data_IF_156476542142
#
_entry.id   IF_156476542142
#
_cell.length_a   1.000
_cell.length_b   1.000
_cell.length_c   1.000
_cell.angle_alpha   90.00
_cell.angle_beta   90.00
_cell.angle_gamma   90.00
#
_symmetry.space_group_name_H-M   'P 1'
#
loop_
_entity.id
_entity.type
_entity.pdbx_description
1 polymer ?
#
# COMPACT_ATOMS: atom_id res chain seq x y z
N UNK A 1 -38.81 48.44 -13.04
CA UNK A 1 -39.01 48.03 -11.37
C UNK A 1 -37.61 46.50 -11.10
N UNK A 2 -37.07 47.61 -10.84
CA UNK A 2 -36.63 48.16 -9.26
C UNK A 2 -37.34 47.23 -8.40
N UNK A 3 -36.52 46.88 -6.77
CA UNK A 3 -35.81 47.17 -6.30
C UNK A 3 -35.10 45.77 -5.86
N UNK A 4 -33.47 45.82 -5.47
CA UNK A 4 -32.45 46.13 -4.69
C UNK A 4 -32.88 44.98 -2.80
N UNK A 5 -32.00 44.39 -2.81
CA UNK A 5 -30.56 44.52 -2.42
C UNK A 5 -30.74 44.53 -0.90
N UNK A 6 -30.26 43.96 -0.06
CA UNK A 6 -29.37 44.14 1.48
C UNK A 6 -28.55 43.05 1.81
N UNK A 7 -27.20 43.02 1.74
CA UNK A 7 -26.61 43.69 2.55
C UNK A 7 -25.45 42.88 3.76
N UNK A 8 -24.52 42.87 3.51
CA UNK A 8 -22.90 43.42 3.64
C UNK A 8 -22.08 42.38 4.10
N UNK A 9 -20.87 42.53 3.74
CA UNK A 9 -19.73 42.55 4.19
C UNK A 9 -19.30 41.53 5.43
N UNK A 10 -17.67 41.61 5.49
CA UNK A 10 -16.85 42.11 5.39
C UNK A 10 -15.49 41.08 5.29
N UNK A 11 -14.38 40.38 4.84
CA UNK A 11 -13.32 40.90 4.19
C UNK A 11 -11.93 40.61 5.25
N UNK A 12 -10.75 40.35 5.01
CA UNK A 12 -9.70 40.10 5.29
C UNK A 12 -8.88 39.12 6.51
N UNK A 13 -7.74 39.02 6.33
CA UNK A 13 -6.82 39.61 5.69
C UNK A 13 -5.74 38.08 6.22
N UNK A 14 -4.94 38.55 4.51
CA UNK A 14 -3.39 37.30 5.19
C UNK A 14 -2.26 37.79 5.91
N UNK A 15 -1.67 37.00 6.49
CA UNK A 15 -0.16 37.98 6.19
C UNK A 15 1.14 36.01 6.89
N UNK A 16 1.96 36.18 5.68
CA UNK A 16 3.07 35.39 5.43
C UNK A 16 4.31 35.94 6.82
N UNK A 17 5.12 34.39 6.85
CA UNK A 17 6.49 35.10 7.32
C UNK A 17 6.43 33.38 8.71
N UNK A 18 8.12 33.01 8.80
CA UNK A 18 9.33 33.04 8.05
C UNK A 18 9.76 31.68 8.98
N UNK A 19 10.48 30.78 8.37
CA UNK A 19 11.47 30.15 9.49
C UNK A 19 12.66 30.91 9.76
N UNK A 20 13.84 30.21 10.74
CA UNK A 20 14.31 28.54 10.76
C UNK A 20 14.12 28.75 12.76
N UNK A 21 14.51 27.21 12.93
CA UNK A 21 15.80 26.81 14.51
C UNK A 21 15.18 25.45 14.83
N UNK A 22 16.20 24.66 15.16
CA UNK A 22 16.47 23.25 15.52
C UNK A 22 16.44 23.62 16.93
N UNK A 23 15.58 22.19 17.75
CA UNK A 23 16.43 21.12 18.32
C UNK A 23 15.32 20.00 18.71
N UNK A 24 15.33 19.08 19.14
CA UNK A 24 14.42 18.38 19.63
C UNK A 24 14.22 18.06 20.82
N UNK A 25 12.87 18.10 20.82
CA UNK A 25 12.34 16.48 21.94
C UNK A 25 10.91 15.90 21.68
N UNK A 26 10.62 14.87 21.94
CA UNK A 26 9.52 14.07 21.75
C UNK A 26 8.63 14.97 22.18
N UNK A 27 7.12 15.17 21.46
CA UNK A 27 5.99 15.29 21.94
C UNK A 27 5.18 14.17 21.14
N UNK A 28 4.56 13.60 21.99
CA UNK A 28 3.84 12.63 21.47
C UNK A 28 2.58 13.02 21.39
N UNK A 29 2.13 13.45 20.19
CA UNK A 29 0.76 13.66 19.61
C UNK A 29 -0.19 12.81 19.93
N UNK A 30 -1.10 13.32 21.21
CA UNK A 30 -2.29 12.35 22.03
C UNK A 30 -3.41 13.14 20.53
N UNK A 31 -3.26 12.11 19.54
CA UNK A 31 -4.70 11.96 18.62
C UNK A 31 -5.90 12.05 19.17
N UNK A 32 -6.53 13.13 19.61
CA UNK A 32 -7.82 13.32 19.94
C UNK A 32 -8.85 12.46 19.07
N UNK A 33 -9.11 11.01 19.65
CA UNK A 33 -10.22 10.23 19.22
C UNK A 33 -11.24 10.88 18.94
N UNK A 34 -11.72 11.37 17.99
CA UNK A 34 -12.99 11.77 18.05
C UNK A 34 -14.12 10.51 17.79
N UNK A 35 -15.31 10.77 18.64
CA UNK A 35 -15.86 9.40 19.16
C UNK A 35 -17.01 9.49 18.17
N UNK A 36 -17.22 8.48 17.72
CA UNK A 36 -17.91 8.17 16.75
C UNK A 36 -18.20 7.61 15.05
N UNK A 37 -16.79 7.95 14.56
CA UNK A 37 -16.52 7.16 12.78
C UNK A 37 -15.85 5.57 13.81
N UNK A 38 -16.60 5.13 13.14
CA UNK A 38 -15.44 3.67 12.75
C UNK A 38 -14.16 3.52 11.94
N UNK A 39 -13.17 3.29 12.25
CA UNK A 39 -12.30 3.06 11.62
C UNK A 39 -12.48 3.15 10.34
N UNK A 40 -12.30 3.95 9.24
CA UNK A 40 -12.59 3.77 7.82
C UNK A 40 -11.97 2.19 7.28
N UNK A 41 -12.66 1.67 6.99
CA UNK A 41 -12.49 0.14 6.71
C UNK A 41 -11.66 0.16 5.25
N UNK A 42 -10.28 0.21 5.31
CA UNK A 42 -9.87 0.52 4.05
C UNK A 42 -10.06 -0.69 3.70
N UNK A 43 -11.00 -0.87 2.42
CA UNK A 43 -11.63 -1.59 1.53
C UNK A 43 -10.31 -2.46 1.33
N UNK A 44 -10.02 -3.65 0.89
CA UNK A 44 -8.65 -4.55 0.26
C UNK A 44 -8.41 -3.92 -0.87
N UNK A 45 -7.51 -3.64 -0.98
CA UNK A 45 -7.79 -3.02 -2.66
C UNK A 45 -7.48 -3.99 -3.83
N UNK A 46 -7.51 -4.74 -3.57
CA UNK A 46 -8.61 -6.09 -4.57
C UNK A 46 -10.05 -6.22 -3.66
N UNK A 47 -11.04 -6.41 -4.24
CA UNK A 47 -12.17 -7.16 -4.28
C UNK A 47 -12.20 -8.60 -3.41
N UNK A 48 -12.97 -9.04 -2.73
CA UNK A 48 -12.91 -9.92 -1.89
C UNK A 48 -12.95 -11.57 -3.02
N UNK A 49 -14.05 -11.22 -4.25
CA UNK A 49 -14.01 -12.14 -5.32
C UNK A 49 -13.10 -12.58 -5.84
N UNK A 50 -12.45 -11.10 -6.42
CA UNK A 50 -11.35 -11.32 -7.17
C UNK A 50 -10.03 -11.97 -6.16
N UNK A 51 -9.62 -11.74 -5.17
CA UNK A 51 -8.69 -12.13 -4.46
C UNK A 51 -8.95 -13.60 -3.85
N UNK A 52 -9.98 -14.10 -3.80
CA UNK A 52 -10.28 -15.75 -3.45
C UNK A 52 -9.97 -16.08 -4.78
N UNK A 53 -10.14 -15.74 -5.96
CA UNK A 53 -9.87 -16.36 -7.17
C UNK A 53 -8.52 -16.64 -7.88
N UNK A 54 -8.14 -15.17 -7.14
CA UNK A 54 -6.44 -15.21 -7.43
C UNK A 54 -5.45 -16.38 -6.71
N UNK A 55 -6.08 -16.39 -5.09
CA UNK A 55 -5.64 -16.98 -4.14
C UNK A 55 -5.66 -18.87 -5.05
N UNK A 56 -6.87 -19.23 -5.23
CA UNK A 56 -6.74 -20.31 -5.89
C UNK A 56 -6.27 -20.59 -6.81
N UNK A 57 -5.79 -20.05 -7.78
CA UNK A 57 -4.89 -19.73 -9.15
C UNK A 57 -3.56 -19.97 -8.83
N UNK A 58 -3.02 -19.41 -7.68
CA UNK A 58 -1.95 -19.65 -7.12
C UNK A 58 -1.64 -20.97 -6.05
N UNK A 59 -2.59 -21.43 -5.05
CA UNK A 59 -2.58 -22.47 -5.04
C UNK A 59 -2.60 -23.59 -5.48
N UNK A 60 -3.73 -23.59 -7.00
CA UNK A 60 -3.18 -24.54 -8.14
C UNK A 60 -1.92 -24.52 -8.55
N UNK A 61 -1.39 -23.55 -8.83
CA UNK A 61 0.17 -23.72 -9.71
C UNK A 61 0.99 -24.07 -8.48
N UNK A 62 0.85 -24.10 -7.48
CA UNK A 62 1.67 -24.34 -6.41
C UNK A 62 1.58 -25.62 -5.80
N UNK A 63 0.19 -26.50 -6.11
CA UNK A 63 0.41 -27.76 -5.26
C UNK A 63 0.19 -28.49 -6.67
N UNK A 64 0.40 -28.06 -7.76
CA UNK A 64 0.64 -28.88 -9.07
C UNK A 64 1.95 -29.80 -8.77
N UNK A 65 1.58 -31.38 -9.14
CA UNK A 65 2.65 -32.45 -9.55
C UNK A 65 2.79 -32.94 -10.87
N UNK A 66 3.64 -32.94 -11.24
CA UNK A 66 3.75 -33.56 -12.22
C UNK A 66 3.59 -35.26 -12.67
N UNK A 67 3.73 -35.85 -13.43
CA UNK A 67 3.07 -37.12 -13.91
C UNK A 67 4.05 -38.08 -12.88
N UNK A 68 5.00 -37.55 -12.29
CA UNK A 68 6.12 -38.18 -11.43
C UNK A 68 5.67 -38.02 -10.18
N UNK A 69 5.35 -37.46 -9.79
CA UNK A 69 4.60 -36.61 -8.49
C UNK A 69 5.74 -35.85 -7.74
N UNK A 70 6.50 -34.96 -8.75
CA UNK A 70 6.94 -34.00 -8.60
C UNK A 70 6.45 -32.67 -8.38
N UNK A 71 6.89 -31.86 -7.34
CA UNK A 71 6.10 -30.70 -7.09
C UNK A 71 7.06 -29.61 -7.94
N UNK A 72 6.63 -29.04 -9.36
CA UNK A 72 7.11 -27.79 -10.32
C UNK A 72 7.53 -27.04 -9.39
N UNK A 73 6.75 -26.06 -8.72
CA UNK A 73 6.80 -25.15 -8.02
C UNK A 73 7.66 -24.57 -7.01
N UNK A 74 8.40 -25.81 -6.31
CA UNK A 74 9.60 -25.94 -5.42
C UNK A 74 10.63 -24.94 -5.71
N UNK A 75 11.26 -24.94 -7.69
CA UNK A 75 11.97 -23.95 -7.61
C UNK A 75 11.95 -22.43 -8.13
N UNK A 76 10.37 -22.18 -7.58
CA UNK A 76 10.15 -20.67 -7.68
C UNK A 76 9.36 -20.60 -6.42
N UNK A 77 9.40 -21.19 -5.10
CA UNK A 77 9.05 -20.54 -4.30
C UNK A 77 9.73 -19.55 -3.44
N UNK A 78 11.08 -19.35 -3.74
CA UNK A 78 12.13 -18.61 -3.06
C UNK A 78 12.79 -17.85 -3.87
N UNK A 79 13.31 -16.86 -4.46
CA UNK A 79 14.66 -16.63 -5.19
C UNK A 79 15.81 -16.71 -4.28
N UNK A 80 16.99 -16.75 -5.45
CA UNK A 80 18.00 -17.63 -4.64
C UNK A 80 18.54 -15.82 -4.00
N UNK A 81 19.61 -15.97 -2.99
CA UNK A 81 20.15 -14.90 -2.70
C UNK A 81 20.93 -14.51 -3.14
N UNK A 82 21.09 -13.05 -3.25
CA UNK A 82 21.38 -12.26 -4.20
C UNK A 82 23.41 -12.35 -3.69
N UNK A 83 23.64 -12.66 -3.08
CA UNK A 83 25.12 -13.00 -2.51
C UNK A 83 25.52 -14.25 -3.07
N UNK A 84 24.61 -15.44 -3.09
CA UNK A 84 25.39 -16.79 -3.86
C UNK A 84 24.72 -16.65 -4.95
N UNK A 85 24.43 -15.86 -5.78
CA UNK A 85 23.47 -16.30 -7.32
C UNK A 85 23.59 -14.63 -7.63
N UNK A 86 24.79 -14.22 -7.83
CA UNK A 86 24.69 -12.56 -8.14
C UNK A 86 24.08 -12.19 -10.10
N UNK A 87 24.66 -13.22 -10.76
CA UNK A 87 24.53 -13.59 -11.95
C UNK A 87 22.83 -13.48 -12.19
N UNK A 88 21.89 -14.10 -11.30
CA UNK A 88 20.85 -14.23 -11.43
C UNK A 88 19.63 -12.92 -11.25
N UNK A 89 20.28 -11.96 -10.53
CA UNK A 89 19.80 -10.55 -10.70
C UNK A 89 20.65 -9.60 -11.47
N UNK A 90 21.42 -10.06 -12.57
CA UNK A 90 22.15 -9.21 -13.26
C UNK A 90 20.87 -9.44 -14.98
N UNK A 91 20.92 -10.82 -14.84
CA UNK A 91 20.22 -10.77 -15.83
C UNK A 91 18.62 -10.42 -15.81
N UNK A 92 17.91 -11.09 -14.80
CA UNK A 92 16.27 -10.99 -14.46
C UNK A 92 15.95 -9.91 -13.81
N UNK A 93 15.53 -8.78 -14.11
CA UNK A 93 15.93 -7.50 -14.00
C UNK A 93 14.74 -7.24 -12.94
N UNK A 94 13.65 -7.63 -12.97
CA UNK A 94 12.10 -7.52 -12.10
C UNK A 94 11.94 -9.05 -11.63
N UNK A 95 12.88 -9.53 -10.41
CA UNK A 95 13.20 -11.14 -10.24
C UNK A 95 11.50 -10.99 -8.95
N UNK A 96 10.84 -12.49 -9.40
CA UNK A 96 9.52 -12.38 -8.06
C UNK A 96 9.31 -13.81 -7.62
N UNK A 97 9.20 -14.21 -6.52
CA UNK A 97 8.81 -15.56 -6.24
C UNK A 97 7.40 -15.82 -5.47
N UNK A 98 6.79 -16.72 -5.26
CA UNK A 98 5.46 -17.23 -4.77
C UNK A 98 5.31 -16.61 -3.63
N UNK A 99 6.74 -16.67 -2.79
CA UNK A 99 6.65 -15.57 -1.54
C UNK A 99 5.65 -14.29 -1.66
N UNK A 100 6.48 -13.91 -2.53
CA UNK A 100 5.88 -12.00 -3.03
C UNK A 100 4.34 -12.22 -3.58
N UNK A 101 4.13 -13.02 -4.30
CA UNK A 101 2.83 -12.89 -5.05
C UNK A 101 1.83 -13.35 -3.84
N UNK A 102 2.01 -13.99 -3.06
CA UNK A 102 1.04 -14.53 -1.95
C UNK A 102 0.69 -13.92 -1.17
#
# INVERSE_FOLDING_TARGET
DMEEESSLKKRKSDHQANQPSETGQEIVEKVKKRRGRPPAEKLPPNPQKLTKQMNTLVDMVINYKDTLGRQISKGFVQLPSRKEVPEYYELIRKPVDFRRIR
#
